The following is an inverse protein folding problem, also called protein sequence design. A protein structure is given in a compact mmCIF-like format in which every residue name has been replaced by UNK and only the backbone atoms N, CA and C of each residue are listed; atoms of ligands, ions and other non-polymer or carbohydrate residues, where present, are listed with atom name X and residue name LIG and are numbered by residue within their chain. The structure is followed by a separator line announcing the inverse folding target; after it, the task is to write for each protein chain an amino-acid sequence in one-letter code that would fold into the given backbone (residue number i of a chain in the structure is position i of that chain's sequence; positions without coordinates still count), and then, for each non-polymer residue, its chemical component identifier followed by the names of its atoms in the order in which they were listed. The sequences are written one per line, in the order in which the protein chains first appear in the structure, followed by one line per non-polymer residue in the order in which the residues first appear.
data_IF_757062683724
#
_entry.id   IF_757062683724
#
_cell.length_a   1.000
_cell.length_b   1.000
_cell.length_c   1.000
_cell.angle_alpha   90.00
_cell.angle_beta   90.00
_cell.angle_gamma   90.00
#
_symmetry.space_group_name_H-M   'P 1'
#
loop_
_entity.id
_entity.type
_entity.pdbx_description
1 polymer ?
#
# COMPACT_ATOMS: atom_id res chain seq x y z
N UNK A 1 -12.44 4.71 -4.21
CA UNK A 1 -11.35 3.48 -4.45
C UNK A 1 -11.96 2.73 -5.20
N UNK A 2 -10.50 2.46 -6.63
CA UNK A 2 -11.22 1.61 -7.67
C UNK A 2 -10.67 0.03 -7.24
N UNK A 3 -11.41 -1.14 -7.71
CA UNK A 3 -11.11 -2.29 -7.52
C UNK A 3 -10.32 -2.49 -9.14
N UNK A 4 -8.79 -2.93 -8.84
CA UNK A 4 -8.17 -3.24 -9.57
C UNK A 4 -8.12 -4.60 -10.00
N UNK A 5 -7.96 -5.51 -8.50
CA UNK A 5 -8.45 -6.97 -9.08
C UNK A 5 -8.72 -7.65 -7.72
N UNK A 6 -9.33 -8.09 -7.76
CA UNK A 6 -9.78 -9.81 -6.68
C UNK A 6 -8.93 -11.04 -6.51
N UNK A 7 -7.98 -11.31 -5.99
CA UNK A 7 -7.96 -12.88 -5.63
C UNK A 7 -8.50 -13.33 -4.51
N UNK A 8 -8.36 -14.63 -4.43
CA UNK A 8 -8.95 -15.27 -3.67
C UNK A 8 -8.64 -14.90 -2.33
N UNK A 9 -9.12 -14.46 -1.10
CA UNK A 9 -8.44 -14.19 -0.04
C UNK A 9 -7.59 -12.62 0.38
N UNK A 10 -7.94 -11.77 -0.95
CA UNK A 10 -7.28 -10.28 -0.73
C UNK A 10 -7.39 -9.52 -2.31
N UNK A 11 -8.10 -8.32 -2.16
CA UNK A 11 -8.59 -7.51 -3.02
C UNK A 11 -7.64 -6.35 -3.26
N UNK A 12 -7.11 -6.01 -4.51
CA UNK A 12 -6.34 -4.41 -4.63
C UNK A 12 -6.86 -3.52 -5.25
N UNK A 13 -6.53 -2.54 -4.49
CA UNK A 13 -7.28 -0.97 -4.92
C UNK A 13 -6.39 -0.25 -5.50
N UNK A 14 -7.06 1.16 -6.18
CA UNK A 14 -6.37 1.93 -6.79
C UNK A 14 -6.85 3.05 -5.65
N UNK A 15 -5.98 4.05 -5.55
CA UNK A 15 -6.81 5.04 -4.39
C UNK A 15 -6.18 6.12 -4.12
N UNK A 16 -6.67 7.24 -4.39
CA UNK A 16 -5.86 8.84 -3.48
C UNK A 16 -5.45 8.51 -2.25
N UNK A 17 -4.97 9.10 -1.57
CA UNK A 17 -4.61 9.58 -0.36
C UNK A 17 -5.78 10.04 0.86
N UNK A 18 -7.01 10.66 -0.12
CA UNK A 18 -7.96 11.29 0.39
C UNK A 18 -8.70 9.96 0.99
N UNK A 19 -9.19 9.24 -0.09
CA UNK A 19 -10.27 8.16 -0.26
C UNK A 19 -9.53 7.19 0.49
N UNK A 20 -8.24 6.99 1.04
CA UNK A 20 -7.78 5.59 2.02
C UNK A 20 -8.26 6.34 3.46
N UNK A 21 -8.16 7.54 3.43
CA UNK A 21 -8.33 8.10 4.63
C UNK A 21 -10.01 8.36 5.41
N UNK A 22 -10.81 7.63 4.28
CA UNK A 22 -12.05 7.71 4.87
C UNK A 22 -12.04 6.45 4.81
N UNK A 23 -11.26 5.39 4.05
CA UNK A 23 -11.13 3.83 4.28
C UNK A 23 -10.70 3.43 5.50
N UNK A 24 -9.94 4.09 6.02
CA UNK A 24 -9.28 4.22 7.24
C UNK A 24 -10.03 4.34 8.80
N UNK A 25 -11.13 4.87 8.47
CA UNK A 25 -12.45 5.43 9.34
C UNK A 25 -13.06 4.13 9.83
N UNK A 26 -13.22 3.28 8.93
CA UNK A 26 -13.87 2.04 8.91
C UNK A 26 -13.31 0.97 9.68
N UNK A 27 -11.73 1.28 9.96
CA UNK A 27 -11.06 0.30 10.79
C UNK A 27 -10.52 -0.73 10.40
N UNK A 28 -10.60 -1.18 8.65
CA UNK A 28 -10.02 -2.07 8.09
C UNK A 28 -8.46 -2.15 8.00
N UNK A 29 -8.14 -3.44 8.24
CA UNK A 29 -6.53 -3.43 8.37
C UNK A 29 -5.92 -3.75 6.34
N UNK A 30 -5.44 -2.80 6.37
CA UNK A 30 -5.03 -2.54 4.68
C UNK A 30 -3.39 -2.94 4.85
N UNK A 31 -3.04 -3.37 3.77
CA UNK A 31 -1.43 -2.99 3.23
C UNK A 31 -1.49 -1.60 2.55
N UNK A 32 -0.21 -1.07 2.63
CA UNK A 32 -0.35 0.18 1.59
C UNK A 32 0.64 0.29 0.29
N UNK A 33 0.60 0.31 -0.75
CA UNK A 33 1.37 -0.14 -1.54
C UNK A 33 2.20 1.12 -2.44
N UNK A 34 2.91 2.01 -2.36
CA UNK A 34 2.81 3.55 -2.97
C UNK A 34 4.81 3.39 -3.55
N UNK A 35 5.18 4.70 -4.35
CA UNK A 35 6.44 4.93 -4.57
C UNK A 35 7.41 5.57 -3.72
N UNK A 36 8.40 5.62 -3.62
CA UNK A 36 9.47 6.34 -2.88
C UNK A 36 9.04 7.69 -2.56
N UNK A 37 9.28 8.50 -3.97
CA UNK A 37 8.97 9.99 -3.75
C UNK A 37 7.62 10.33 -3.20
N UNK A 38 6.51 9.31 -3.19
CA UNK A 38 5.44 9.71 -2.27
C UNK A 38 5.46 9.17 -1.17
N UNK A 39 6.29 8.66 -0.39
CA UNK A 39 6.17 7.91 0.67
C UNK A 39 6.60 8.84 2.02
N UNK A 40 7.19 10.07 1.56
CA UNK A 40 7.08 10.83 2.93
C UNK A 40 6.31 11.67 2.85
N UNK A 41 5.70 12.70 2.08
CA UNK A 41 4.25 13.23 1.84
C UNK A 41 2.82 12.33 2.63
N UNK A 42 2.89 10.74 1.75
CA UNK A 42 2.12 9.86 2.51
C UNK A 42 1.82 9.74 3.92
N UNK A 43 3.25 9.59 4.80
CA UNK A 43 3.20 9.22 5.72
C UNK A 43 2.69 10.71 6.56
N UNK A 44 3.36 11.51 6.49
CA UNK A 44 2.91 12.84 7.10
C UNK A 44 1.47 12.94 7.14
N UNK A 45 1.20 12.65 5.90
CA UNK A 45 -0.48 12.84 6.01
C UNK A 45 -1.64 11.99 6.82
N UNK A 46 -1.07 10.54 6.83
CA UNK A 46 -1.81 9.51 6.94
C UNK A 46 -0.95 8.90 8.92
N UNK A 47 -0.36 9.82 9.53
CA UNK A 47 0.63 9.38 10.60
C UNK A 47 -0.66 9.06 12.06
N UNK A 48 -1.68 9.46 11.59
CA UNK A 48 -2.73 9.27 12.81
C UNK A 48 -3.89 7.47 12.30
N UNK A 49 -3.56 7.39 11.52
CA UNK A 49 -3.79 6.08 10.48
C UNK A 49 -2.77 4.92 10.59
N UNK A 50 -1.64 4.88 10.71
CA UNK A 50 -0.94 4.08 10.94
C UNK A 50 -1.47 3.02 12.46
N UNK A 51 -1.67 3.80 13.28
CA UNK A 51 -1.67 2.83 14.80
C UNK A 51 -2.85 2.10 14.29
N UNK A 52 -3.71 2.08 13.54
CA UNK A 52 -5.24 2.00 13.19
C UNK A 52 -5.98 1.25 12.16
N UNK A 53 -5.01 1.20 10.99
CA UNK A 53 -5.60 0.72 10.15
C UNK A 53 -4.33 0.50 8.83
N UNK A 54 -3.27 0.64 8.95
CA UNK A 54 -2.20 0.35 7.98
C UNK A 54 -1.63 -0.33 8.83
N UNK A 55 -1.50 -1.41 8.34
CA UNK A 55 -0.73 -2.71 9.24
C UNK A 55 0.66 -2.98 8.35
N UNK A 56 0.52 -2.43 7.12
CA UNK A 56 2.28 -2.62 5.88
C UNK A 56 2.14 -2.09 5.25
N UNK A 57 2.85 -1.30 5.02
CA UNK A 57 3.98 -0.42 4.34
C UNK A 57 5.21 -0.61 3.29
N UNK A 58 4.56 -0.85 1.67
CA UNK A 58 5.40 -1.48 0.55
C UNK A 58 5.83 -0.50 0.45
N UNK A 59 6.68 0.18 -0.38
CA UNK A 59 7.51 1.20 -0.64
C UNK A 59 8.79 0.79 -2.02
N UNK A 60 7.92 1.04 -3.33
CA UNK A 60 8.51 0.73 -4.10
C UNK A 60 10.22 1.38 -4.48
N UNK A 61 11.40 1.19 -4.22
CA UNK A 61 12.26 1.98 -4.36
C UNK A 61 13.44 1.71 -3.38
N UNK A 62 14.79 1.61 -3.45
CA UNK A 62 16.03 0.67 -3.00
C UNK A 62 15.68 0.79 -1.57
N UNK A 63 15.51 2.21 -0.83
CA UNK A 63 16.13 2.40 0.16
C UNK A 63 14.35 3.07 0.85
N UNK A 64 14.00 2.37 2.72
CA UNK A 64 13.04 2.65 3.20
C UNK A 64 13.35 3.42 4.49
N UNK A 65 14.68 3.84 5.18
CA UNK A 65 15.32 3.89 6.43
C UNK A 65 14.75 4.94 6.91
N UNK A 66 14.28 6.07 5.89
CA UNK A 66 13.36 7.53 6.07
C UNK A 66 11.97 7.07 6.88
N UNK A 67 11.34 6.18 5.97
CA UNK A 67 9.77 5.25 6.38
C UNK A 67 9.86 5.04 7.48
N UNK A 68 11.21 3.90 7.34
CA UNK A 68 11.17 3.37 8.98
C UNK A 68 11.39 4.20 10.32
N UNK A 69 12.00 5.21 10.04
CA UNK A 69 12.56 6.37 11.49
C UNK A 69 11.45 6.98 11.18
N UNK A 70 10.66 7.61 10.50
CA UNK A 70 9.01 8.54 10.52
C UNK A 70 8.43 7.29 10.93
N UNK A 71 7.92 5.68 10.67
CA UNK A 71 7.06 5.25 11.33
C UNK A 71 7.33 3.93 12.79
N UNK A 72 8.89 4.32 13.45
CA UNK A 72 9.01 3.40 14.71
C UNK A 72 8.01 2.86 15.67
N UNK A 73 7.10 4.26 15.71
CA UNK A 73 6.26 4.18 17.08
C UNK A 73 4.81 3.58 16.36
N UNK A 74 5.02 2.72 15.37
CA UNK A 74 3.53 2.73 14.92
C UNK A 74 4.31 0.94 14.79
N UNK A 75 3.20 0.38 14.93
CA UNK A 75 2.62 -1.28 14.76
C UNK A 75 2.63 -1.53 13.45
N UNK A 76 3.48 -0.97 12.60
CA UNK A 76 3.10 -0.94 10.91
C UNK A 76 4.41 -1.88 10.33
N UNK A 77 4.06 -2.95 9.85
CA UNK A 77 5.08 -3.27 8.67
C UNK A 77 6.11 -2.98 7.48
N UNK A 78 6.97 -1.94 7.30
CA UNK A 78 7.76 -1.18 6.12
C UNK A 78 8.37 -2.32 5.57
N UNK A 79 8.59 -2.10 4.27
CA UNK A 79 9.21 -3.47 3.55
C UNK A 79 9.62 -2.35 2.34
N UNK A 80 10.73 -2.59 1.81
CA UNK A 80 11.34 -1.60 0.21
C UNK A 80 11.19 -3.21 -0.67
N UNK A 81 10.46 -2.72 -1.62
CA UNK A 81 10.42 -3.77 -3.40
C UNK A 81 11.22 -3.15 -4.45
N UNK A 82 11.99 -3.62 -4.84
CA UNK A 82 12.55 -3.08 -6.33
C UNK A 82 11.70 -2.52 -7.29
N UNK A 83 10.56 -3.19 -7.42
CA UNK A 83 9.44 -2.55 -8.52
C UNK A 83 8.46 -3.22 -7.95
N UNK A 84 7.15 -2.63 -9.01
CA UNK A 84 5.82 -2.68 -8.66
C UNK A 84 5.72 -4.66 -8.70
N UNK A 85 5.98 -5.28 -9.03
CA UNK A 85 5.79 -6.83 -9.54
C UNK A 85 6.40 -7.85 -7.87
N UNK A 86 7.47 -6.88 -7.35
CA UNK A 86 7.92 -7.07 -6.01
C UNK A 86 6.77 -6.67 -5.32
N UNK A 87 6.42 -5.75 -5.70
CA UNK A 87 5.63 -5.07 -4.42
C UNK A 87 4.37 -6.16 -3.79
N UNK A 88 3.70 -6.39 -5.24
CA UNK A 88 2.23 -7.26 -5.64
C UNK A 88 2.59 -8.50 -4.70
N UNK A 89 4.09 -9.31 -5.17
CA UNK A 89 4.21 -9.96 -4.40
C UNK A 89 4.50 -10.40 -2.70
N UNK A 90 5.03 -9.66 -2.53
CA UNK A 90 5.12 -9.36 -0.88
C UNK A 90 3.65 -9.04 -0.76
N UNK A 91 2.85 -8.45 -0.92
CA UNK A 91 1.59 -7.93 -1.01
C UNK A 91 0.23 -9.74 -0.79
N UNK A 92 0.75 -10.20 -1.62
CA UNK A 92 0.05 -11.11 -1.81
C UNK A 92 1.16 -12.85 -0.92
N UNK A 93 1.72 -12.11 -0.69
CA UNK A 93 2.79 -13.16 0.26
C UNK A 93 1.95 -13.31 1.80
N UNK A 94 1.18 -11.82 1.77
CA UNK A 94 0.91 -11.11 3.09
C UNK A 94 -0.75 -11.56 2.83
N UNK A 95 -1.54 -11.70 2.47
CA UNK A 95 -3.05 -11.72 2.23
C UNK A 95 -3.22 -12.38 3.83
N UNK A 96 -2.92 -12.67 4.58
CA UNK A 96 -2.87 -13.44 5.69
C UNK A 96 -3.21 -11.98 6.94
N UNK A 97 -2.29 -11.55 6.76
CA UNK A 97 -2.20 -10.18 7.48
C UNK A 97 -3.05 -9.23 7.44
N UNK A 98 -3.74 -8.97 6.00
CA UNK A 98 -4.24 -7.71 5.67
C UNK A 98 -5.03 -8.29 3.90
N UNK A 99 -6.57 -7.70 3.78
CA UNK A 99 -7.41 -8.46 2.85
C UNK A 99 -7.54 -7.32 1.81
N UNK A 100 -7.36 -6.45 2.16
CA UNK A 100 -7.64 -5.33 0.86
C UNK A 100 -5.98 -4.69 1.44
N UNK A 101 -5.28 -4.76 0.12
CA UNK A 101 -3.80 -3.98 -0.81
C UNK A 101 -4.42 -2.70 -1.22
N UNK A 102 -3.98 -1.69 -1.35
CA UNK A 102 -4.36 -0.17 -1.58
C UNK A 102 -2.94 0.29 -2.15
N UNK A 103 -2.82 0.35 -3.53
CA UNK A 103 -2.06 1.07 -4.64
C UNK A 103 -2.32 2.41 -4.30
N UNK A 104 -1.28 3.17 -3.97
CA UNK A 104 -1.58 4.91 -3.28
C UNK A 104 -0.28 5.74 -4.33
N UNK A 105 -1.30 6.24 -5.50
CA UNK A 105 -0.48 7.38 -6.16
C UNK A 105 -0.66 9.08 -6.33
N UNK A 106 0.31 9.83 -6.28
CA UNK A 106 -0.53 10.95 -6.72
C UNK A 106 -1.23 11.47 -7.97
N UNK A 107 -0.05 10.62 -8.65
CA UNK A 107 -0.83 10.09 -10.21
C UNK A 107 -2.16 9.88 -10.50
N UNK A 108 -3.24 10.26 -10.88
CA UNK A 108 -4.42 10.01 -11.22
C UNK A 108 -4.85 8.94 -12.36
N UNK A 109 -3.43 8.10 -12.09
CA UNK A 109 -4.04 7.24 -13.37
C UNK A 109 -3.70 5.60 -12.55
N UNK A 110 -4.31 5.21 -12.19
CA UNK A 110 -4.91 3.60 -12.18
C UNK A 110 -4.22 2.75 -13.31
N UNK A 111 -4.23 3.03 -14.65
CA UNK A 111 -3.36 2.39 -15.42
C UNK A 111 -2.16 1.89 -15.12
N UNK A 112 -1.12 2.05 -14.88
CA UNK A 112 0.12 1.54 -14.31
C UNK A 112 0.09 0.71 -13.74
N UNK A 113 -0.91 0.41 -12.37
CA UNK A 113 -1.21 -0.88 -11.44
C UNK A 113 -1.73 -1.59 -12.20
N UNK A 114 -2.86 -1.60 -12.99
CA UNK A 114 -3.98 -2.63 -13.54
C UNK A 114 -2.79 -3.41 -14.54
N UNK A 115 -2.17 -2.38 -15.16
CA UNK A 115 -1.96 -3.18 -16.49
C UNK A 115 -0.86 -4.78 -15.65
N UNK A 116 -0.02 -4.10 -14.59
CA UNK A 116 1.18 -5.16 -14.14
C UNK A 116 0.59 -6.10 -13.06
N UNK A 117 -0.83 -5.64 -12.55
CA UNK A 117 -1.13 -6.78 -11.97
C UNK A 117 -1.61 -8.16 -12.49
N UNK A 118 -2.11 -7.51 -13.84
CA UNK A 118 -2.68 -8.76 -14.24
C UNK A 118 -2.07 -9.77 -15.64
N UNK A 119 -0.88 -9.24 -15.54
CA UNK A 119 0.86 -9.92 -15.52
C UNK A 119 1.31 -11.01 -14.69
N UNK A 120 1.35 -10.63 -13.19
CA UNK A 120 1.40 -11.36 -12.20
C UNK A 120 0.55 -12.54 -11.19
N UNK A 121 -0.74 -12.64 -11.98
CA UNK A 121 -1.65 -13.51 -11.30
C UNK A 121 -1.60 -14.57 -12.28
N UNK A 122 -1.21 -14.26 -13.62
CA UNK A 122 -1.15 -15.76 -14.79
C UNK A 122 -0.42 -16.67 -14.86
#
# INVERSE_FOLDING_TARGET
MEILINTPGQTFYYSTIQELMHHCEQKNNCAVILLKEDAKDFIEQVKDRFKTCISQLIVIGDNVNEAVEQTKNYDTLIISASNLQDAIQIALNSSNLCKDVICVSKIESSKSFTDIIELVIT
#
